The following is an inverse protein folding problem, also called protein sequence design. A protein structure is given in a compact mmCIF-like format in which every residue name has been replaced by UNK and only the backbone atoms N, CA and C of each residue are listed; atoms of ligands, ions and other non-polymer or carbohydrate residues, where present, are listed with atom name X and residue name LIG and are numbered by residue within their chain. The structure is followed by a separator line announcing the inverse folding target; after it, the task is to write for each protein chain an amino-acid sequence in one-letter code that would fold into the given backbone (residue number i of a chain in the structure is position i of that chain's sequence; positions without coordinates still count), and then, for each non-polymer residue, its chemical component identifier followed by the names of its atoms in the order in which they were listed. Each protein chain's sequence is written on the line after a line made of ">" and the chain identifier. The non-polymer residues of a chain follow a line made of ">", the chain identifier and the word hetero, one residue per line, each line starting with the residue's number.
data_IF_485074000204
#
_entry.id   IF_485074000204
#
_cell.length_a   1.000
_cell.length_b   1.000
_cell.length_c   1.000
_cell.angle_alpha   90.00
_cell.angle_beta   90.00
_cell.angle_gamma   90.00
#
_symmetry.space_group_name_H-M   'P 1'
#
loop_
_entity.id
_entity.type
_entity.pdbx_description
1 polymer ?
#
# COMPACT_ATOMS: atom_id res chain seq x y z
N UNK A 1 1.04 -13.22 -17.32
CA UNK A 1 2.61 -13.37 -17.79
C UNK A 1 2.89 -14.79 -16.69
N UNK A 2 3.75 -15.31 -17.01
CA UNK A 2 4.34 -16.82 -16.38
C UNK A 2 5.03 -16.10 -15.28
N UNK A 3 5.14 -16.82 -14.20
CA UNK A 3 5.68 -16.58 -12.68
C UNK A 3 7.30 -17.09 -12.96
N UNK A 4 7.84 -16.27 -12.41
CA UNK A 4 9.68 -16.63 -12.52
C UNK A 4 9.91 -17.22 -10.95
N UNK A 5 10.63 -18.43 -10.73
CA UNK A 5 11.12 -18.42 -9.83
C UNK A 5 12.32 -18.61 -9.36
N UNK A 6 12.85 -17.59 -8.33
CA UNK A 6 14.65 -17.78 -8.37
C UNK A 6 15.40 -19.17 -7.96
N UNK A 7 16.05 -18.95 -7.69
CA UNK A 7 16.58 -20.43 -7.15
C UNK A 7 16.74 -20.77 -5.99
N UNK A 8 16.07 -20.23 -5.30
CA UNK A 8 16.24 -20.33 -3.94
C UNK A 8 14.89 -21.25 -3.43
N UNK A 9 15.31 -22.50 -3.44
CA UNK A 9 14.28 -23.67 -2.99
C UNK A 9 13.23 -23.81 -1.90
N UNK A 10 13.57 -23.37 -0.92
CA UNK A 10 13.24 -23.10 0.44
C UNK A 10 12.08 -22.19 0.36
N UNK A 11 10.97 -22.27 0.72
CA UNK A 11 9.99 -21.21 0.56
C UNK A 11 9.89 -20.70 1.40
N UNK A 12 9.95 -21.21 3.19
CA UNK A 12 9.65 -20.79 3.92
C UNK A 12 11.00 -19.54 4.35
N UNK A 13 11.27 -18.52 3.34
CA UNK A 13 12.13 -17.45 3.94
C UNK A 13 11.22 -16.49 4.10
N UNK A 14 11.68 -15.90 5.48
CA UNK A 14 11.09 -14.99 6.07
C UNK A 14 10.95 -13.40 5.82
N UNK A 15 11.62 -13.10 4.55
CA UNK A 15 11.85 -12.02 4.21
C UNK A 15 12.67 -12.26 2.72
N UNK A 16 12.84 -11.23 1.71
CA UNK A 16 13.50 -10.81 0.50
C UNK A 16 13.70 -9.61 0.54
N UNK A 17 15.10 -9.17 0.09
CA UNK A 17 15.52 -7.98 -0.38
C UNK A 17 15.40 -7.82 -1.73
N UNK A 18 15.19 -6.69 -2.79
CA UNK A 18 14.78 -5.95 -3.50
C UNK A 18 15.43 -5.06 -4.02
N UNK A 19 16.59 -4.72 -4.42
CA UNK A 19 17.43 -3.26 -4.10
C UNK A 19 17.45 -2.45 -2.67
N UNK A 20 16.28 -1.86 -2.89
CA UNK A 20 15.65 -0.69 -1.73
C UNK A 20 14.87 -1.21 -1.56
N UNK A 21 14.38 -2.48 -1.24
CA UNK A 21 12.37 -3.37 -1.16
C UNK A 21 13.01 -4.59 -0.50
N UNK A 22 12.07 -4.33 0.59
CA UNK A 22 11.69 -5.36 1.40
C UNK A 22 10.77 -5.56 1.63
N UNK A 23 10.14 -7.63 0.56
CA UNK A 23 9.43 -8.17 0.96
C UNK A 23 9.20 -9.23 2.06
N UNK A 24 7.90 -9.79 2.85
CA UNK A 24 7.71 -10.81 3.70
C UNK A 24 7.59 -12.10 3.28
N UNK A 25 7.76 -12.50 1.74
CA UNK A 25 7.57 -13.60 0.92
C UNK A 25 8.81 -13.64 -0.26
N UNK A 26 9.20 -14.85 -0.04
CA UNK A 26 9.75 -15.08 -1.77
C UNK A 26 9.20 -14.86 -2.80
N UNK A 27 7.55 -15.25 -2.49
CA UNK A 27 6.94 -15.00 -3.97
C UNK A 27 6.70 -13.55 -4.37
N UNK A 28 6.47 -12.69 -2.98
CA UNK A 28 6.17 -11.59 -3.74
C UNK A 28 7.51 -10.51 -3.81
N UNK A 29 8.56 -11.38 -3.79
CA UNK A 29 9.70 -10.70 -4.55
C UNK A 29 9.75 -11.05 -5.56
N UNK A 30 9.71 -12.33 -5.76
CA UNK A 30 9.78 -13.03 -7.38
C UNK A 30 8.54 -11.87 -8.56
N UNK A 31 7.24 -12.13 -7.42
CA UNK A 31 6.29 -11.50 -8.75
C UNK A 31 6.93 -10.05 -8.92
N UNK A 32 7.57 -9.45 -8.10
CA UNK A 32 8.00 -7.69 -8.09
C UNK A 32 9.00 -7.68 -9.28
N UNK A 33 9.78 -9.05 -9.08
CA UNK A 33 10.89 -8.82 -10.09
C UNK A 33 10.47 -9.33 -12.09
N UNK A 34 9.40 -10.23 -11.78
CA UNK A 34 8.98 -10.86 -12.82
C UNK A 34 8.05 -9.31 -13.46
N UNK A 35 7.05 -8.84 -12.44
CA UNK A 35 6.77 -7.17 -13.08
C UNK A 35 7.34 -6.10 -13.92
N UNK A 36 8.79 -6.38 -13.22
CA UNK A 36 9.92 -5.08 -13.52
C UNK A 36 11.05 -5.61 -14.30
N UNK A 37 10.70 -6.46 -14.94
CA UNK A 37 12.14 -7.29 -15.79
C UNK A 37 13.74 -7.56 -14.88
N UNK A 38 13.08 -7.81 -13.63
CA UNK A 38 14.70 -8.16 -13.03
C UNK A 38 14.81 -9.31 -12.92
N UNK A 39 15.93 -9.69 -13.15
CA UNK A 39 16.45 -11.42 -12.97
C UNK A 39 16.46 -11.78 -11.99
N UNK A 40 15.40 -12.25 -11.09
CA UNK A 40 14.77 -12.90 -10.12
C UNK A 40 16.57 -13.58 -9.33
N UNK A 41 17.22 -14.13 -10.24
CA UNK A 41 18.63 -14.66 -9.19
C UNK A 41 19.77 -14.10 -9.11
N UNK A 42 19.62 -12.62 -9.64
CA UNK A 42 20.58 -11.66 -9.63
C UNK A 42 19.57 -10.71 -8.13
N UNK A 43 18.78 -10.47 -8.66
CA UNK A 43 18.41 -9.49 -7.84
C UNK A 43 17.97 -9.32 -6.40
N UNK A 44 17.37 -10.72 -6.59
CA UNK A 44 16.83 -10.90 -4.73
C UNK A 44 17.84 -11.86 -4.12
N UNK A 45 18.47 -10.78 -2.90
CA UNK A 45 19.39 -10.82 -1.78
C UNK A 45 17.99 -11.45 -0.48
N UNK A 46 18.70 -12.78 0.01
CA UNK A 46 18.91 -13.35 0.97
C UNK A 46 20.03 -13.97 1.35
N UNK A 47 20.13 -14.06 2.91
CA UNK A 47 21.27 -14.23 3.41
C UNK A 47 20.96 -14.46 4.89
N UNK A 48 21.68 -15.48 5.46
CA UNK A 48 21.33 -15.55 6.87
C UNK A 48 22.55 -14.97 7.55
N UNK A 49 22.79 -13.58 7.65
CA UNK A 49 23.97 -12.59 7.82
C UNK A 49 23.45 -11.37 8.79
N UNK A 50 24.00 -11.00 10.24
CA UNK A 50 23.77 -9.69 10.76
C UNK A 50 23.56 -8.34 10.51
N UNK A 51 24.59 -8.36 8.90
CA UNK A 51 24.37 -7.00 8.31
C UNK A 51 23.11 -7.02 7.14
N UNK A 52 23.40 -7.66 6.53
CA UNK A 52 21.99 -7.69 5.74
C UNK A 52 20.59 -8.11 6.45
N UNK A 53 20.49 -8.04 7.78
CA UNK A 53 19.61 -8.31 8.49
C UNK A 53 19.05 -6.66 9.14
N UNK A 54 20.18 -6.04 9.69
CA UNK A 54 20.44 -4.96 10.01
C UNK A 54 19.69 -3.66 8.88
N UNK A 55 20.55 -3.90 7.89
CA UNK A 55 20.09 -3.05 6.65
C UNK A 55 18.71 -3.56 6.11
N UNK A 56 18.50 -4.60 6.13
CA UNK A 56 16.60 -4.89 6.27
C UNK A 56 15.62 -4.01 7.33
N UNK A 57 15.89 -4.45 8.54
CA UNK A 57 15.48 -3.14 9.45
C UNK A 57 15.62 -2.19 9.04
N UNK A 58 16.53 -1.86 8.61
CA UNK A 58 16.42 -0.15 8.57
C UNK A 58 15.73 0.11 7.09
N UNK A 59 16.12 -0.24 6.04
CA UNK A 59 14.83 -0.09 4.87
C UNK A 59 13.25 -0.48 5.03
N UNK A 60 13.30 -1.27 6.05
CA UNK A 60 11.74 -1.45 6.89
C UNK A 60 11.18 -0.34 7.38
N UNK A 61 12.12 0.17 8.30
CA UNK A 61 11.77 1.16 9.31
C UNK A 61 11.38 2.38 8.20
N UNK A 62 12.30 2.90 7.17
CA UNK A 62 12.06 4.36 6.01
C UNK A 62 10.33 3.61 5.45
N UNK A 63 10.58 2.92 4.94
CA UNK A 63 9.43 2.21 4.60
C UNK A 63 7.61 2.56 4.50
N UNK A 64 8.17 2.21 6.40
CA UNK A 64 7.20 2.61 7.16
C UNK A 64 6.41 3.84 7.43
N UNK A 65 7.60 4.61 7.75
CA UNK A 65 7.55 5.98 8.00
C UNK A 65 6.78 6.51 6.51
N UNK A 66 7.16 6.27 5.60
CA UNK A 66 6.42 6.63 4.17
C UNK A 66 4.94 6.29 3.90
N UNK A 67 4.76 4.81 4.31
CA UNK A 67 3.54 4.61 4.20
C UNK A 67 2.92 5.03 5.24
N UNK A 68 3.11 4.96 6.40
CA UNK A 68 2.14 6.03 7.20
C UNK A 68 2.19 7.38 7.27
N UNK A 69 2.95 8.43 6.21
CA UNK A 69 2.74 9.39 6.06
C UNK A 69 1.68 9.00 4.71
N UNK A 70 1.60 8.12 4.21
CA UNK A 70 0.61 8.14 2.81
C UNK A 70 -1.04 7.51 3.49
N UNK A 71 -0.81 6.72 4.59
CA UNK A 71 -1.98 6.63 5.64
C UNK A 71 -2.90 7.64 6.15
N UNK A 72 -1.84 8.83 6.56
CA UNK A 72 -2.24 10.12 7.21
C UNK A 72 -3.00 11.13 6.07
N UNK A 73 -2.54 11.00 4.77
CA UNK A 73 -2.57 11.62 3.82
C UNK A 73 -3.98 11.16 3.20
N UNK A 74 -4.32 9.95 3.49
CA UNK A 74 -5.72 9.20 2.73
C UNK A 74 -6.39 8.96 3.59
N UNK A 75 -6.28 9.49 5.25
CA UNK A 75 -6.97 9.74 6.25
C UNK A 75 -7.82 10.92 6.33
N UNK A 76 -6.85 12.19 5.94
CA UNK A 76 -7.37 13.47 6.06
C UNK A 76 -8.39 13.72 4.40
N UNK A 77 -7.83 12.84 3.60
CA UNK A 77 -8.87 13.04 1.79
C UNK A 77 -10.01 12.63 2.24
N UNK A 78 -10.18 11.14 3.08
CA UNK A 78 -11.60 10.93 3.29
C UNK A 78 -12.28 11.59 4.25
N UNK A 79 -11.66 12.21 5.37
CA UNK A 79 -12.59 13.01 5.87
C UNK A 79 -13.18 14.49 5.00
N UNK A 80 -12.18 15.00 4.41
CA UNK A 80 -12.46 15.99 3.54
C UNK A 80 -13.60 15.35 3.07
N UNK A 81 -13.99 14.04 2.09
CA UNK A 81 -15.03 13.98 0.97
C UNK A 81 -16.29 13.69 1.96
N UNK A 82 -16.06 13.06 3.41
CA UNK A 82 -17.34 13.20 4.52
C UNK A 82 -17.57 14.16 4.26
N UNK A 83 -17.29 15.68 4.54
CA UNK A 83 -17.85 16.61 4.98
C UNK A 83 -18.10 16.63 3.75
N UNK A 84 -17.63 16.79 2.20
CA UNK A 84 -18.02 17.15 1.11
C UNK A 84 -19.49 16.63 1.28
N UNK A 85 -19.92 15.55 1.30
CA UNK A 85 -21.00 14.59 0.89
C UNK A 85 -21.88 15.26 2.14
N UNK A 86 -21.68 15.08 3.22
CA UNK A 86 -22.62 15.86 3.76
C UNK A 86 -23.31 17.35 3.94
N UNK A 87 -22.52 18.37 3.17
CA UNK A 87 -22.59 19.51 2.47
C UNK A 87 -23.63 19.37 1.90
N UNK A 88 -23.34 18.28 0.44
CA UNK A 88 -23.80 18.03 -0.49
C UNK A 88 -25.24 17.82 -0.10
N UNK A 89 -25.08 16.60 0.96
CA UNK A 89 -26.88 16.30 1.23
C UNK A 89 -27.68 17.44 1.97
N UNK A 90 -27.03 18.16 2.51
CA UNK A 90 -27.26 19.27 3.72
C UNK A 90 -27.92 20.67 2.31
N UNK A 91 -27.40 20.69 1.59
CA UNK A 91 -27.72 21.22 0.16
C UNK A 91 -29.45 21.14 -0.69
N UNK A 92 -28.95 19.59 -1.03
CA UNK A 92 -29.84 19.09 -1.57
C UNK A 92 -31.35 18.77 -1.35
N UNK A 93 -31.22 19.07 0.63
CA UNK A 93 -32.82 19.41 1.15
C UNK A 93 -33.35 20.46 0.89
N UNK A 94 -32.29 21.97 0.61
CA UNK A 94 -33.05 23.03 0.06
C UNK A 94 -33.02 23.65 -1.38
N UNK A 95 -32.52 22.83 -2.23
CA UNK A 95 -32.00 23.11 -3.41
C UNK A 95 -33.37 23.67 -4.57
N UNK A 96 -33.29 24.39 -4.77
CA UNK A 96 -34.07 24.24 -6.21
C UNK A 96 -33.86 23.19 -6.76
N UNK A 97 -35.10 22.62 -7.40
CA UNK A 97 -35.53 21.59 -8.16
C UNK A 97 -34.59 21.50 -9.73
N UNK A 98 -34.20 22.25 -10.45
CA UNK A 98 -32.94 22.64 -11.37
C UNK A 98 -31.56 22.28 -11.13
N UNK A 99 -31.40 22.83 -9.82
CA UNK A 99 -30.20 22.36 -9.09
C UNK A 99 -30.04 21.64 -8.55
N UNK A 100 -30.85 20.29 -8.04
CA UNK A 100 -30.83 19.05 -7.95
C UNK A 100 -30.15 17.96 -8.20
N UNK A 101 -30.30 18.21 -9.82
CA UNK A 101 -29.48 17.04 -10.83
C UNK A 101 -27.86 17.49 -10.58
N UNK A 102 -27.71 18.47 -10.73
CA UNK A 102 -26.25 19.03 -9.94
C UNK A 102 -25.67 18.30 -8.96
N UNK A 103 -26.52 18.97 -7.73
CA UNK A 103 -25.92 18.51 -6.85
C UNK A 103 -25.64 16.67 -6.41
N UNK A 104 -26.98 16.19 -6.96
CA UNK A 104 -26.81 14.64 -6.99
C UNK A 104 -25.61 14.17 -7.91
N UNK A 105 -25.12 14.66 -8.84
CA UNK A 105 -24.38 13.96 -9.61
C UNK A 105 -22.61 14.29 -8.65
N UNK A 106 -22.68 16.10 -8.01
CA UNK A 106 -21.83 16.03 -7.17
C UNK A 106 -21.64 15.04 -5.56
N UNK A 107 -22.59 14.86 -5.46
CA UNK A 107 -22.53 13.88 -4.50
C UNK A 107 -22.32 12.47 -4.69
N UNK A 108 -22.67 12.12 -5.68
CA UNK A 108 -22.01 10.76 -5.85
C UNK A 108 -20.91 10.74 -6.88
N UNK A 109 -19.79 11.75 -7.16
CA UNK A 109 -18.66 11.67 -7.57
C UNK A 109 -17.84 12.05 -6.39
N UNK A 110 -18.66 12.59 -5.85
CA UNK A 110 -17.63 12.78 -3.92
C UNK A 110 -17.53 10.99 -2.95
N UNK A 111 -18.81 10.65 -3.23
CA UNK A 111 -19.06 9.43 -2.78
C UNK A 111 -18.15 8.46 -3.39
N UNK A 112 -18.17 8.35 -4.95
CA UNK A 112 -17.04 7.31 -5.83
C UNK A 112 -15.63 7.47 -5.32
N UNK A 113 -14.91 8.74 -5.25
CA UNK A 113 -14.02 9.21 -4.55
C UNK A 113 -13.44 8.69 -3.47
N UNK A 114 -14.39 9.09 -2.59
CA UNK A 114 -14.45 8.69 -0.93
C UNK A 114 -13.85 6.80 -0.92
N UNK A 115 -14.73 6.36 -1.64
CA UNK A 115 -14.81 4.31 -2.10
C UNK A 115 -13.39 4.03 -2.28
N UNK A 116 -13.05 4.69 -3.64
CA UNK A 116 -11.25 4.31 -4.03
C UNK A 116 -10.25 5.16 -3.03
N UNK A 117 -10.75 6.34 -2.28
CA UNK A 117 -9.76 6.58 -1.38
C UNK A 117 -9.74 5.48 0.08
N UNK A 118 -10.84 5.30 0.21
CA UNK A 118 -10.91 3.45 1.40
C UNK A 118 -10.38 2.90 1.04
N UNK A 119 -9.98 1.75 -0.76
CA UNK A 119 -9.39 1.10 -1.48
C UNK A 119 -8.25 1.14 -1.16
N UNK A 120 -7.72 2.53 -1.49
CA UNK A 120 -6.45 2.28 -1.51
C UNK A 120 -5.92 3.04 0.00
N UNK A 121 -6.26 2.93 1.02
CA UNK A 121 -6.14 3.25 2.24
C UNK A 121 -6.21 1.74 2.90
N UNK A 122 -6.40 0.55 2.40
CA UNK A 122 -6.78 -0.46 2.83
C UNK A 122 -5.23 -1.16 2.36
N UNK A 123 -5.16 -1.27 1.17
CA UNK A 123 -4.10 -1.34 0.71
C UNK A 123 -2.44 -0.92 0.63
N UNK A 124 -2.31 0.28 1.13
CA UNK A 124 -1.27 0.87 1.80
C UNK A 124 -1.33 0.15 3.31
N UNK A 125 -2.32 0.15 4.31
CA UNK A 125 -2.36 -0.40 5.31
C UNK A 125 -1.88 -1.90 5.62
N UNK A 126 -2.30 -2.66 4.49
CA UNK A 126 -1.67 -3.92 4.27
C UNK A 126 -0.53 -4.02 4.10
N UNK A 127 0.47 -3.03 3.07
CA UNK A 127 2.09 -3.08 2.93
C UNK A 127 2.51 -2.47 4.05
N UNK A 128 2.10 -1.96 5.02
CA UNK A 128 2.69 -1.07 6.15
C UNK A 128 2.22 -2.79 7.17
N UNK A 129 1.59 -3.01 7.14
CA UNK A 129 1.53 -4.10 8.25
C UNK A 129 2.18 -5.59 7.79
N UNK A 130 2.69 -5.72 6.64
CA UNK A 130 3.83 -6.64 6.26
C UNK A 130 4.85 -6.07 6.36
N UNK A 131 5.65 -4.65 6.72
CA UNK A 131 6.64 -4.24 7.19
C UNK A 131 6.47 -4.38 8.88
N UNK A 132 5.53 -4.64 9.29
CA UNK A 132 5.58 -4.24 10.70
C UNK A 132 5.90 -5.92 11.42
N UNK A 133 5.79 -6.94 11.01
CA UNK A 133 6.91 -8.22 11.13
C UNK A 133 8.11 -7.93 10.62
N UNK A 134 8.89 -7.01 9.87
CA UNK A 134 10.38 -7.15 9.57
C UNK A 134 10.86 -6.56 10.80
N UNK A 135 10.33 -4.90 11.24
CA UNK A 135 10.75 -4.57 11.89
C UNK A 135 11.00 -5.25 13.86
N UNK A 136 10.34 -5.86 13.99
CA UNK A 136 9.71 -6.61 14.90
C UNK A 136 10.72 -8.30 15.33
N UNK A 137 11.38 -8.42 14.19
CA UNK A 137 12.61 -9.52 14.31
C UNK A 137 13.59 -9.84 15.24
N UNK A 138 12.82 -9.88 16.39
CA UNK A 138 13.51 -10.45 18.03
C UNK A 138 13.92 -11.86 17.38
N UNK A 139 15.11 -12.01 17.72
CA UNK A 139 16.03 -14.16 17.77
C UNK A 139 15.31 -14.96 18.53
#
# INVERSE_FOLDING_TARGET
>A
MTHEYSKFKNKNIPYAKVGRRVFNSLFDAETFCAEHGFDVNSAIEYRDDPELKNNIQTIAQYQKAILQECLDRLKARAEALVQEINRCNADLEKCHPLDRGFLTDRRNEAIAKHTGTMEAREIVAGLKNNLERLTGWHD
#
